data_IF_682553695886
#
_entry.id   IF_682553695886
#
_cell.length_a   1.000
_cell.length_b   1.000
_cell.length_c   1.000
_cell.angle_alpha   90.00
_cell.angle_beta   90.00
_cell.angle_gamma   90.00
#
_symmetry.space_group_name_H-M   'P 1'
#
loop_
_entity.id
_entity.type
_entity.pdbx_description
1 polymer ?
#
# COMPACT_ATOMS: atom_id res chain seq x y z
N UNK A 1 12.92 3.46 -2.06
CA UNK A 1 14.24 3.77 -2.71
C UNK A 1 15.27 2.53 -1.57
N UNK A 2 14.89 2.87 -0.62
CA UNK A 2 16.19 1.67 0.01
C UNK A 2 15.95 0.00 -0.17
N UNK A 3 14.81 -0.89 0.11
CA UNK A 3 14.90 -1.99 -0.88
C UNK A 3 15.43 -2.06 -2.26
N UNK A 4 15.41 -1.17 -3.43
CA UNK A 4 16.17 -1.42 -4.35
C UNK A 4 17.68 -1.33 -4.26
N UNK A 5 17.86 -0.27 -3.21
CA UNK A 5 19.69 -0.75 -2.85
C UNK A 5 20.47 -1.49 -2.30
N UNK A 6 19.29 -2.38 -1.51
CA UNK A 6 19.73 -3.79 -0.86
C UNK A 6 19.28 -4.25 -1.51
N UNK A 7 19.00 -4.86 -2.57
CA UNK A 7 18.55 -6.07 -3.88
C UNK A 7 19.78 -5.45 -4.56
N UNK A 8 20.12 -4.33 -5.08
CA UNK A 8 21.45 -3.90 -5.70
C UNK A 8 22.60 -4.07 -5.01
N UNK A 9 22.68 -4.47 -4.07
CA UNK A 9 24.36 -4.56 -3.36
C UNK A 9 24.57 -5.90 -3.08
N UNK A 10 23.86 -7.20 -3.34
CA UNK A 10 23.97 -8.74 -4.01
C UNK A 10 24.58 -8.99 -2.40
N UNK A 11 24.51 -8.94 -1.75
CA UNK A 11 25.37 -9.24 -0.01
C UNK A 11 24.73 -11.16 0.16
N UNK A 12 25.35 -11.73 0.79
CA UNK A 12 24.83 -13.33 1.17
C UNK A 12 24.07 -13.13 2.13
N UNK A 13 23.77 -12.11 2.79
CA UNK A 13 22.47 -11.89 3.96
C UNK A 13 21.59 -10.64 3.26
N UNK A 14 20.61 -10.64 3.52
CA UNK A 14 19.75 -9.54 3.20
C UNK A 14 18.58 -9.94 4.19
N UNK A 15 18.66 -8.70 5.31
CA UNK A 15 17.20 -8.71 6.01
C UNK A 15 16.37 -7.49 5.50
N UNK A 16 14.67 -7.41 5.86
CA UNK A 16 14.40 -6.75 5.52
C UNK A 16 13.11 -6.38 6.47
N UNK A 17 13.07 -5.55 6.69
CA UNK A 17 12.14 -5.13 7.92
C UNK A 17 10.68 -4.39 7.48
N UNK A 18 9.90 -5.37 7.40
CA UNK A 18 8.25 -4.51 6.74
C UNK A 18 8.29 -3.33 5.80
N UNK A 19 9.39 -3.71 4.52
CA UNK A 19 9.54 -2.84 3.34
C UNK A 19 8.53 -2.49 2.68
N UNK A 20 7.62 -3.56 2.36
CA UNK A 20 6.12 -3.71 1.79
C UNK A 20 5.05 -2.88 2.23
N UNK A 21 5.15 -2.97 3.79
CA UNK A 21 3.89 -2.43 4.55
C UNK A 21 3.09 -0.47 3.81
N UNK A 22 4.02 0.17 3.35
CA UNK A 22 3.55 1.38 2.97
C UNK A 22 2.88 1.19 1.56
N UNK A 23 3.18 0.68 0.80
CA UNK A 23 2.36 0.00 -0.79
C UNK A 23 0.99 0.48 -0.69
N UNK A 24 0.32 0.63 -1.62
CA UNK A 24 -0.80 0.03 -2.29
C UNK A 24 -0.65 -1.54 -2.92
N UNK A 25 -1.90 -1.74 -2.21
CA UNK A 25 -2.32 -3.33 -2.63
C UNK A 25 -2.01 -4.02 -3.87
N UNK A 26 -1.92 -3.43 -4.94
CA UNK A 26 -2.02 -3.82 -6.35
C UNK A 26 -0.57 -3.82 -6.73
N UNK A 27 0.50 -2.56 -6.16
CA UNK A 27 2.01 -2.31 -6.23
C UNK A 27 2.65 -3.41 -5.18
N UNK A 28 2.04 -3.85 -4.06
CA UNK A 28 2.73 -4.20 -2.88
C UNK A 28 3.40 -5.95 -3.78
N UNK A 29 1.74 -6.58 -3.74
CA UNK A 29 1.43 -7.88 -4.70
C UNK A 29 2.63 -7.88 -5.85
N UNK A 30 2.43 -7.01 -6.71
CA UNK A 30 3.41 -7.15 -7.87
C UNK A 30 4.73 -6.86 -7.60
N UNK A 31 5.42 -6.11 -6.53
CA UNK A 31 6.68 -6.07 -6.15
C UNK A 31 7.08 -7.50 -5.45
N UNK A 32 6.25 -7.96 -4.83
CA UNK A 32 6.20 -9.13 -3.80
C UNK A 32 6.64 -10.50 -4.85
N UNK A 33 5.87 -10.35 -5.89
CA UNK A 33 5.87 -11.61 -6.77
C UNK A 33 7.03 -11.52 -7.44
N UNK A 34 7.45 -9.67 -8.06
CA UNK A 34 8.79 -10.01 -8.72
C UNK A 34 9.87 -9.98 -8.00
N UNK A 35 10.06 -9.71 -6.74
CA UNK A 35 11.41 -10.10 -5.81
C UNK A 35 11.20 -11.78 -5.33
N UNK A 36 9.72 -11.96 -4.87
CA UNK A 36 10.08 -13.25 -3.94
C UNK A 36 9.37 -14.32 -4.49
N UNK A 37 8.37 -14.22 -5.51
CA UNK A 37 8.03 -15.32 -6.39
C UNK A 37 8.75 -16.02 -6.96
N UNK A 38 8.12 -17.42 -7.23
CA UNK A 38 8.94 -18.33 -7.59
C UNK A 38 9.77 -18.13 -9.02
N UNK A 39 9.26 -16.98 -9.88
CA UNK A 39 10.21 -16.39 -11.03
C UNK A 39 11.30 -15.31 -10.50
N UNK A 40 10.61 -14.85 -8.93
CA UNK A 40 11.16 -13.68 -8.52
C UNK A 40 13.03 -13.18 -9.13
N UNK A 41 13.38 -11.90 -8.71
CA UNK A 41 14.84 -11.99 -8.82
C UNK A 41 15.61 -12.49 -8.06
N UNK A 42 14.91 -12.53 -6.32
CA UNK A 42 15.84 -13.18 -5.45
C UNK A 42 16.09 -14.68 -5.68
N UNK A 43 15.41 -15.07 -5.37
CA UNK A 43 15.27 -16.23 -6.32
C UNK A 43 16.13 -16.99 -7.80
N UNK A 44 15.51 -16.34 -8.92
CA UNK A 44 16.38 -16.70 -10.05
C UNK A 44 17.70 -15.57 -9.45
N UNK A 45 18.24 -14.54 -9.73
CA UNK A 45 19.39 -14.13 -10.01
C UNK A 45 20.33 -13.96 -8.53
N UNK A 46 19.73 -14.40 -7.56
CA UNK A 46 20.60 -14.50 -6.22
C UNK A 46 20.36 -15.65 -5.10
N UNK A 47 20.22 -16.81 -6.43
CA UNK A 47 20.04 -18.15 -5.73
C UNK A 47 20.99 -18.54 -4.36
N UNK A 48 22.20 -17.63 -4.15
CA UNK A 48 22.94 -18.07 -2.79
C UNK A 48 22.96 -17.00 -2.06
N UNK A 49 21.87 -16.07 -1.87
CA UNK A 49 21.40 -15.16 -0.79
C UNK A 49 20.42 -15.40 0.33
N UNK A 50 20.79 -15.66 1.58
CA UNK A 50 20.00 -15.89 2.70
C UNK A 50 19.37 -14.84 2.87
N UNK A 51 17.53 -14.65 2.74
CA UNK A 51 17.00 -13.55 2.73
C UNK A 51 15.88 -13.62 4.49
N UNK A 52 15.85 -12.60 5.33
CA UNK A 52 15.10 -12.75 6.59
C UNK A 52 13.76 -11.59 6.03
N UNK A 53 12.53 -11.97 6.42
CA UNK A 53 11.52 -10.99 5.81
C UNK A 53 11.48 -10.54 7.31
N UNK A 54 10.90 -10.00 8.42
CA UNK A 54 10.63 -9.60 9.21
C UNK A 54 9.08 -8.62 8.56
N UNK A 55 7.96 -9.09 8.78
CA UNK A 55 6.28 -8.74 8.29
C UNK A 55 5.24 -9.15 8.89
N UNK A 56 4.37 -8.38 8.82
CA UNK A 56 3.14 -8.48 9.66
C UNK A 56 1.79 -8.94 9.09
N UNK A 57 2.55 -9.00 7.44
CA UNK A 57 1.49 -9.33 6.56
C UNK A 57 1.46 -10.82 5.86
N UNK A 58 0.96 -11.60 6.64
CA UNK A 58 0.48 -12.94 6.84
C UNK A 58 0.39 -13.67 5.10
N UNK A 59 -0.12 -12.56 4.22
CA UNK A 59 -0.28 -13.25 2.97
C UNK A 59 0.95 -13.81 1.99
N UNK A 60 2.07 -12.59 2.92
CA UNK A 60 3.74 -13.12 2.03
C UNK A 60 4.19 -14.47 2.65
N UNK A 61 3.66 -15.43 3.90
CA UNK A 61 4.06 -16.01 4.31
C UNK A 61 3.98 -17.33 3.19
N UNK A 62 3.33 -17.64 2.48
CA UNK A 62 3.08 -18.30 1.27
C UNK A 62 4.36 -18.86 0.51
N UNK A 63 5.27 -17.51 0.14
CA UNK A 63 6.29 -17.95 -0.38
C UNK A 63 8.07 -17.84 0.34
N UNK A 64 7.46 -18.05 2.02
CA UNK A 64 8.67 -18.07 2.69
C UNK A 64 8.60 -19.89 2.67
N UNK A 65 10.56 -19.99 2.77
CA UNK A 65 10.63 -21.14 3.09
C UNK A 65 10.76 -22.21 4.82
N UNK A 66 10.81 -20.64 5.21
CA UNK A 66 10.87 -20.91 6.66
C UNK A 66 9.83 -20.46 7.69
N UNK A 67 9.25 -20.22 8.77
CA UNK A 67 7.71 -19.30 8.92
C UNK A 67 8.48 -19.53 10.37
N UNK A 68 9.07 -18.22 11.23
CA UNK A 68 8.75 -17.98 12.56
C UNK A 68 7.97 -16.94 12.84
N UNK A 69 7.15 -17.01 14.38
CA UNK A 69 6.52 -16.05 15.20
C UNK A 69 6.87 -16.04 16.17
N UNK A 70 6.67 -14.84 16.04
CA UNK A 70 6.98 -14.44 17.89
C UNK A 70 5.63 -14.52 18.59
N UNK A 71 5.78 -14.86 19.77
CA UNK A 71 4.78 -14.99 20.80
C UNK A 71 4.53 -13.99 20.96
N UNK A 72 3.18 -13.45 21.96
CA UNK A 72 2.42 -12.48 22.63
C UNK A 72 3.26 -12.41 23.27
N UNK A 73 3.87 -11.24 24.08
CA UNK A 73 4.30 -10.50 25.66
C UNK A 73 5.85 -11.23 25.37
N UNK A 74 6.40 -11.49 24.12
CA UNK A 74 7.87 -11.93 23.88
C UNK A 74 7.94 -13.05 24.58
N UNK A 75 6.67 -13.79 25.17
CA UNK A 75 7.03 -15.24 26.01
C UNK A 75 8.02 -16.52 24.70
N UNK A 76 7.94 -16.15 23.40
CA UNK A 76 8.87 -16.84 23.00
C UNK A 76 9.29 -16.66 21.60
N UNK A 77 9.30 -17.77 20.45
CA UNK A 77 9.39 -17.65 19.44
C UNK A 77 8.81 -19.63 18.92
N UNK A 78 7.67 -19.39 17.71
CA UNK A 78 7.46 -20.98 17.57
C UNK A 78 7.79 -20.98 16.14
N UNK A 79 7.80 -22.13 15.72
CA UNK A 79 8.45 -22.09 14.13
C UNK A 79 7.36 -23.50 13.66
N UNK A 80 6.83 -23.49 12.21
CA UNK A 80 6.64 -24.53 11.69
C UNK A 80 6.40 -23.92 10.50
N UNK A 81 5.40 -25.01 9.69
CA UNK A 81 4.60 -24.95 8.53
C UNK A 81 3.62 -23.94 8.34
N UNK A 82 3.03 -23.16 7.58
CA UNK A 82 1.76 -22.16 7.54
C UNK A 82 0.77 -22.95 8.02
N UNK A 83 0.66 -24.52 7.68
CA UNK A 83 -0.53 -25.48 8.32
C UNK A 83 -0.46 -25.31 10.00
N UNK A 84 0.85 -25.90 10.02
CA UNK A 84 1.10 -26.31 12.22
C UNK A 84 0.71 -24.92 12.50
N UNK A 85 1.30 -23.94 12.06
CA UNK A 85 1.12 -22.42 12.51
C UNK A 85 -0.17 -22.40 12.95
N UNK A 86 -1.09 -22.25 11.50
CA UNK A 86 -2.18 -21.85 12.12
C UNK A 86 -3.56 -22.33 12.64
N UNK A 87 -3.08 -24.48 12.49
CA UNK A 87 -3.90 -24.91 13.37
C UNK A 87 -3.72 -24.44 14.93
N UNK A 88 -2.48 -24.22 15.44
CA UNK A 88 -2.01 -23.58 16.67
C UNK A 88 -1.92 -21.88 16.97
N UNK A 89 -3.05 -21.52 15.87
CA UNK A 89 -3.87 -20.63 16.48
C UNK A 89 -2.31 -19.15 16.01
N UNK A 90 -1.27 -19.68 15.32
CA UNK A 90 -0.35 -18.67 15.35
C UNK A 90 -0.17 -17.68 14.70
N UNK A 91 -1.00 -17.77 13.27
CA UNK A 91 -1.42 -17.33 12.31
C UNK A 91 -3.13 -17.17 12.09
N UNK A 92 -3.32 -15.52 11.65
CA UNK A 92 -4.84 -15.83 11.48
C UNK A 92 -5.17 -16.18 9.59
N UNK A 93 -6.48 -16.86 9.45
CA UNK A 93 -6.14 -17.43 8.27
C UNK A 93 -7.07 -16.31 7.31
N UNK A 94 -7.54 -14.96 7.99
CA UNK A 94 -8.45 -13.82 7.54
C UNK A 94 -8.60 -13.02 8.68
N UNK A 95 -9.09 -11.64 7.72
CA UNK A 95 -9.16 -10.67 8.53
C UNK A 95 -10.58 -10.16 9.48
N UNK A 96 -11.21 -11.53 9.69
CA UNK A 96 -12.20 -11.72 10.18
C UNK A 96 -11.70 -12.18 11.89
N UNK A 97 -10.62 -13.21 11.69
CA UNK A 97 -10.41 -13.06 13.26
C UNK A 97 -9.92 -12.17 13.91
N UNK A 98 -9.68 -10.58 12.91
CA UNK A 98 -8.86 -9.78 13.47
C UNK A 98 -10.41 -8.66 14.82
N UNK A 99 -11.56 -9.34 14.29
CA UNK A 99 -12.39 -8.50 15.09
C UNK A 99 -13.05 -9.65 16.16
N UNK A 100 -12.64 -11.01 16.52
CA UNK A 100 -12.89 -11.40 17.58
C UNK A 100 -12.62 -11.31 18.88
N UNK A 101 -10.97 -10.65 18.22
CA UNK A 101 -9.99 -10.63 18.99
C UNK A 101 -9.86 -9.27 19.65
N UNK A 102 -10.52 -8.41 18.98
CA UNK A 102 -10.33 -6.61 19.83
C UNK A 102 -11.69 -7.06 20.77
N UNK A 103 -12.70 -8.14 21.03
CA UNK A 103 -14.10 -7.98 21.78
C UNK A 103 -12.87 -9.04 23.45
N UNK A 104 -12.18 -9.50 23.76
CA UNK A 104 -11.14 -9.58 24.56
C UNK A 104 -10.97 -8.91 25.36
N UNK A 105 -10.40 -8.04 25.23
CA UNK A 105 -9.63 -6.66 26.31
C UNK A 105 -10.22 -5.80 27.12
N UNK A 106 -11.66 -6.39 27.22
CA UNK A 106 -12.37 -4.85 28.40
C UNK A 106 -13.09 -5.73 29.53
N UNK A 107 -12.88 -6.09 30.50
CA UNK A 107 -13.21 -5.81 31.55
C UNK A 107 -12.30 -5.37 32.63
N UNK A 108 -12.48 -4.50 33.13
CA UNK A 108 -13.11 -4.03 34.57
C UNK A 108 -13.02 -2.17 34.64
N UNK A 109 -14.61 -1.77 35.27
CA UNK A 109 -14.71 -1.13 36.18
C UNK A 109 -15.06 0.29 35.08
N UNK A 110 -16.28 0.55 35.51
CA UNK A 110 -17.14 2.26 35.85
C UNK A 110 -18.22 3.25 34.95
N UNK A 111 -19.40 2.96 35.46
CA UNK A 111 -20.51 3.53 35.66
C UNK A 111 -20.52 4.89 34.25
N UNK A 112 -21.21 5.92 33.50
CA UNK A 112 -22.74 5.94 33.61
C UNK A 112 -22.97 5.84 31.95
N UNK A 113 -24.69 6.06 31.15
CA UNK A 113 -24.58 6.54 30.07
C UNK A 113 -24.59 7.73 29.21
N UNK A 114 -24.16 7.99 28.24
CA UNK A 114 -25.04 9.04 27.73
C UNK A 114 -25.44 8.97 25.75
N UNK A 115 -26.56 9.08 25.71
CA UNK A 115 -27.34 8.96 24.37
C UNK A 115 -26.63 9.53 22.86
N UNK A 116 -26.83 9.09 21.83
CA UNK A 116 -26.70 9.33 20.42
C UNK A 116 -26.04 10.35 19.86
N UNK A 117 -25.84 9.77 18.08
CA UNK A 117 -26.12 10.12 17.38
C UNK A 117 -25.85 9.21 16.27
N UNK A 118 -27.02 9.20 15.59
CA UNK A 118 -27.31 8.16 14.14
C UNK A 118 -27.50 8.84 13.27
N UNK A 119 -26.26 8.32 12.48
CA UNK A 119 -26.22 8.69 11.11
C UNK A 119 -25.97 7.49 9.96
N UNK A 120 -27.29 6.17 10.11
CA UNK A 120 -27.33 5.51 8.68
C UNK A 120 -27.19 6.47 7.59
N UNK A 121 -26.73 6.29 6.49
CA UNK A 121 -27.19 5.14 5.10
C UNK A 121 -26.31 5.30 3.99
N UNK A 122 -26.33 4.44 3.52
CA UNK A 122 -26.58 3.01 2.94
C UNK A 122 -25.87 2.02 2.17
N UNK A 123 -26.10 0.72 2.56
CA UNK A 123 -25.09 -0.11 1.51
C UNK A 123 -25.58 -0.02 0.83
N UNK A 124 -25.83 0.14 -0.55
CA UNK A 124 -26.69 -0.47 -1.66
C UNK A 124 -25.21 -1.12 -2.68
N UNK A 125 -25.78 -2.64 -2.90
CA UNK A 125 -24.91 -3.74 -3.72
C UNK A 125 -25.31 -3.91 -4.88
N UNK A 126 -24.57 -3.79 -6.18
CA UNK A 126 -24.45 -4.71 -7.41
C UNK A 126 -25.03 -3.52 -8.17
N UNK A 127 -24.26 -3.22 -9.38
CA UNK A 127 -24.38 -3.48 -10.65
C UNK A 127 -23.25 -2.74 -11.49
N UNK A 128 -23.02 -4.19 -12.47
CA UNK A 128 -21.94 -3.45 -13.41
C UNK A 128 -22.47 -2.18 -14.46
N UNK A 129 -22.11 -1.22 -14.70
CA UNK A 129 -21.81 -1.22 -15.74
C UNK A 129 -20.49 0.54 -16.04
N UNK A 130 -19.66 0.36 -17.22
CA UNK A 130 -18.89 1.44 -17.09
C UNK A 130 -19.79 2.42 -18.17
N UNK A 131 -19.61 3.75 -17.89
CA UNK A 131 -18.23 4.54 -18.15
C UNK A 131 -17.95 6.28 -17.69
N UNK A 132 -17.11 6.87 -18.06
CA UNK A 132 -16.94 8.23 -17.70
C UNK A 132 -15.99 8.97 -16.91
N UNK A 133 -14.26 9.32 -16.86
CA UNK A 133 -13.39 9.60 -16.90
C UNK A 133 -13.73 11.25 -16.49
N UNK A 134 -14.62 11.85 -15.92
CA UNK A 134 -15.07 13.12 -16.50
C UNK A 134 -14.80 13.57 -14.90
N UNK A 135 -15.18 12.67 -13.67
CA UNK A 135 -15.64 13.44 -12.63
C UNK A 135 -14.23 13.88 -11.37
N UNK A 136 -13.35 12.88 -11.89
CA UNK A 136 -11.90 13.14 -11.48
C UNK A 136 -11.02 14.18 -11.85
N UNK A 137 -11.20 15.14 -12.74
CA UNK A 137 -11.20 16.45 -14.00
C UNK A 137 -11.69 17.12 -12.65
N UNK A 138 -13.23 17.23 -12.81
CA UNK A 138 -13.86 17.99 -12.14
C UNK A 138 -12.82 18.57 -10.49
N UNK A 139 -12.40 17.20 -9.46
CA UNK A 139 -12.00 17.73 -8.48
C UNK A 139 -10.51 18.10 -8.33
N UNK A 140 -9.81 17.60 -9.33
CA UNK A 140 -8.61 18.73 -9.75
C UNK A 140 -9.04 20.30 -9.80
N UNK A 141 -9.97 20.32 -10.99
CA UNK A 141 -9.97 21.87 -11.25
C UNK A 141 -10.09 22.93 -10.33
N UNK A 142 -11.13 22.21 -9.69
CA UNK A 142 -11.95 22.86 -8.06
C UNK A 142 -10.46 22.97 -7.53
N UNK A 143 -9.73 22.47 -7.08
CA UNK A 143 -8.58 22.22 -6.21
C UNK A 143 -7.59 23.30 -7.07
N UNK A 144 -7.23 23.83 -7.88
CA UNK A 144 -6.10 24.17 -8.33
C UNK A 144 -6.02 26.08 -8.07
N UNK A 145 -7.34 26.48 -7.07
CA UNK A 145 -7.60 27.84 -7.59
C UNK A 145 -8.20 28.76 -8.83
N UNK A 146 -8.95 29.13 -8.97
CA UNK A 146 -9.39 30.10 -10.27
C UNK A 146 -8.34 30.85 -10.93
N UNK A 147 -7.81 31.60 -9.37
CA UNK A 147 -6.54 32.37 -10.37
C UNK A 147 -5.70 31.91 -10.80
N UNK A 148 -4.98 30.65 -10.46
CA UNK A 148 -4.06 29.96 -11.26
C UNK A 148 -4.29 30.07 -12.50
N UNK A 149 -5.34 29.59 -12.59
CA UNK A 149 -6.07 28.91 -14.06
C UNK A 149 -5.81 30.23 -14.89
N UNK A 150 -6.56 31.18 -14.36
CA UNK A 150 -6.53 32.64 -15.28
C UNK A 150 -5.11 32.92 -15.35
N UNK A 151 -4.22 33.01 -14.99
CA UNK A 151 -2.86 33.40 -14.64
C UNK A 151 -2.07 32.72 -15.69
N UNK A 152 -1.88 31.18 -15.82
CA UNK A 152 -1.37 30.07 -17.03
C UNK A 152 -2.20 30.35 -18.27
N UNK A 153 -3.74 30.89 -18.54
CA UNK A 153 -4.41 31.42 -19.73
C UNK A 153 -4.03 32.15 -20.19
N UNK A 154 -3.61 33.60 -19.36
CA UNK A 154 -3.12 35.23 -19.23
C UNK A 154 -1.50 35.12 -19.78
N UNK A 155 -0.67 34.10 -19.29
CA UNK A 155 0.74 33.72 -19.08
C UNK A 155 0.51 33.19 -20.88
N UNK A 156 0.35 32.18 -21.42
CA UNK A 156 -0.32 31.34 -22.53
C UNK A 156 -0.39 32.83 -23.76
N UNK A 157 -1.69 33.41 -23.54
CA UNK A 157 -1.45 34.56 -24.16
C UNK A 157 -0.28 35.42 -24.82
N UNK A 158 0.08 35.96 -23.70
CA UNK A 158 0.86 37.35 -23.63
C UNK A 158 1.78 36.41 -24.45
N UNK A 159 2.74 35.34 -24.22
CA UNK A 159 3.65 34.56 -24.77
C UNK A 159 3.41 34.33 -26.13
N UNK A 160 2.27 34.14 -26.58
CA UNK A 160 1.86 34.16 -27.94
C UNK A 160 1.60 35.22 -28.73
N UNK A 161 1.28 36.40 -28.35
CA UNK A 161 0.61 37.61 -28.58
C UNK A 161 2.83 38.41 -29.05
N UNK A 162 3.64 37.96 -27.53
CA UNK A 162 4.55 38.42 -28.19
C UNK A 162 5.63 37.92 -29.18
N UNK A 163 5.24 36.09 -29.57
CA UNK A 163 6.07 35.70 -30.50
C UNK A 163 5.46 36.06 -32.08
N UNK A 164 4.17 36.62 -31.85
CA UNK A 164 3.63 37.23 -33.19
C UNK A 164 4.15 38.31 -33.27
N UNK A 165 4.55 38.85 -32.77
CA UNK A 165 4.93 40.23 -32.44
C UNK A 165 6.44 40.19 -32.92
N UNK A 166 7.25 39.56 -32.29
CA UNK A 166 8.42 39.64 -32.47
C UNK A 166 8.99 38.22 -34.56
N UNK A 167 7.82 37.96 -34.73
CA UNK A 167 7.75 37.26 -36.11
C UNK A 167 7.69 38.47 -36.93
N UNK A 168 6.70 39.16 -36.91
CA UNK A 168 6.47 40.42 -38.24
C UNK A 168 7.49 41.57 -38.50
N UNK A 169 8.73 41.19 -37.75
CA UNK A 169 9.67 42.13 -38.18
C UNK A 169 10.93 41.74 -39.36
N UNK A 170 10.91 40.20 -38.97
CA UNK A 170 11.80 40.16 -39.76
C UNK A 170 11.52 39.29 -41.33
N UNK A 171 10.42 39.83 -41.97
CA UNK A 171 9.69 39.83 -43.37
C UNK A 171 9.42 41.58 -43.94
N UNK A 172 10.58 42.27 -43.63
CA UNK A 172 10.81 43.48 -44.93
C UNK A 172 11.81 44.00 -45.18
#
# INVERSE_FOLDING_TARGET
MALARAVYSRKPVLILDDVLSGLDMPTERFLFNALFGPDGLLRTALPDTTIVLATHAVQHLKSADHIIVMLPNGDGLDEGDRGELSSRGRILQSPQELSDLEEEEVQDEGDQPVMGEQLEQPISSNEETKPHETNALHFYLKSMGFWNIVAFIAMGVVTVGLWKLSGKSSVL
#
